data_IF_633329435917
#
_entry.id   IF_633329435917
#
_cell.length_a   1.000
_cell.length_b   1.000
_cell.length_c   1.000
_cell.angle_alpha   90.00
_cell.angle_beta   90.00
_cell.angle_gamma   90.00
#
_symmetry.space_group_name_H-M   'P 1'
#
loop_
_entity.id
_entity.type
_entity.pdbx_description
1 polymer ?
#
# COMPACT_ATOMS: atom_id res chain seq x y z
N UNK A 1 -21.67 3.25 -20.23
CA UNK A 1 -20.93 4.59 -20.81
C UNK A 1 -21.09 4.59 -21.99
N UNK A 2 -21.82 5.87 -22.61
CA UNK A 2 -21.72 6.21 -23.82
C UNK A 2 -23.29 5.11 -25.23
N UNK A 3 -23.88 6.32 -25.57
CA UNK A 3 -24.07 6.99 -26.29
C UNK A 3 -24.25 8.10 -26.88
N UNK A 4 -24.25 8.75 -25.65
CA UNK A 4 -24.80 9.89 -25.64
C UNK A 4 -23.82 10.73 -25.12
N UNK A 5 -22.44 10.62 -24.71
CA UNK A 5 -21.68 10.63 -23.86
C UNK A 5 -20.01 10.68 -24.02
N UNK A 6 -19.36 10.84 -25.42
CA UNK A 6 -18.02 10.27 -25.60
C UNK A 6 -17.32 10.32 -24.56
N UNK A 7 -16.93 11.31 -23.67
CA UNK A 7 -15.96 11.56 -23.13
C UNK A 7 -16.27 11.12 -21.83
N UNK A 8 -16.92 10.13 -21.73
CA UNK A 8 -16.93 9.17 -20.28
C UNK A 8 -16.35 8.36 -20.16
N UNK A 9 -15.66 8.89 -18.60
CA UNK A 9 -14.66 7.71 -17.93
C UNK A 9 -15.50 6.27 -17.32
N UNK A 10 -15.64 5.38 -17.66
CA UNK A 10 -16.24 4.15 -16.90
C UNK A 10 -16.12 4.08 -14.98
N UNK A 11 -14.62 4.09 -14.81
CA UNK A 11 -14.39 3.90 -13.53
C UNK A 11 -12.68 5.59 -13.22
N UNK A 12 -13.24 6.43 -12.58
CA UNK A 12 -11.81 7.28 -12.16
C UNK A 12 -11.20 6.24 -10.50
N UNK A 13 -10.23 6.26 -10.59
CA UNK A 13 -9.94 5.28 -9.67
C UNK A 13 -8.38 5.72 -8.72
N UNK A 14 -8.94 6.47 -7.11
CA UNK A 14 -8.21 6.54 -6.58
C UNK A 14 -7.74 5.74 -5.11
N UNK A 15 -6.76 5.25 -4.98
CA UNK A 15 -6.15 4.61 -4.16
C UNK A 15 -5.42 4.42 -2.97
N UNK A 16 -5.08 4.77 -1.83
CA UNK A 16 -3.89 4.98 -1.11
C UNK A 16 -3.00 4.39 -0.63
N UNK A 17 -4.22 3.20 0.05
CA UNK A 17 -3.04 1.58 0.49
C UNK A 17 -3.54 1.01 0.70
N UNK A 18 -5.05 0.70 0.71
CA UNK A 18 -5.46 -0.92 0.46
C UNK A 18 -6.29 -0.79 -0.33
N UNK A 19 -6.37 -1.36 -1.89
CA UNK A 19 -7.21 -1.49 -3.12
C UNK A 19 -7.01 -1.92 -3.56
N UNK A 20 -8.33 -2.52 -3.92
CA UNK A 20 -8.52 -4.03 -4.89
C UNK A 20 -9.65 -3.69 -5.98
N UNK A 21 -9.29 -3.98 -6.99
CA UNK A 21 -10.64 -4.37 -8.32
C UNK A 21 -10.57 -5.61 -8.34
N UNK A 22 -11.02 -6.48 -8.18
CA UNK A 22 -11.42 -7.89 -8.67
C UNK A 22 -12.84 -8.35 -9.31
N UNK A 23 -12.76 -9.28 -10.27
CA UNK A 23 -13.86 -9.22 -10.92
C UNK A 23 -15.15 -8.49 -11.38
N UNK A 24 -14.23 -7.27 -11.85
CA UNK A 24 -15.33 -6.12 -12.80
C UNK A 24 -15.15 -6.02 -14.04
N UNK A 25 -16.02 -6.04 -14.48
CA UNK A 25 -16.44 -5.60 -16.43
C UNK A 25 -17.12 -4.08 -16.71
N UNK A 26 -15.84 -3.33 -17.18
CA UNK A 26 -16.22 -2.20 -17.26
C UNK A 26 -16.59 -2.44 -18.72
N UNK A 27 -17.92 -1.77 -18.89
CA UNK A 27 -18.30 -1.97 -20.52
C UNK A 27 -19.04 -0.60 -21.20
N UNK A 28 -18.92 0.00 -21.93
CA UNK A 28 -19.61 0.70 -23.17
C UNK A 28 -19.98 0.33 -24.30
N UNK A 29 -21.15 0.72 -25.09
CA UNK A 29 -21.09 0.46 -26.39
C UNK A 29 -20.17 0.82 -27.53
N UNK A 30 -19.59 0.24 -28.58
CA UNK A 30 -18.63 0.43 -29.00
C UNK A 30 -17.89 1.86 -29.77
N UNK A 31 -17.18 2.16 -29.56
CA UNK A 31 -16.89 3.41 -29.58
C UNK A 31 -16.73 4.82 -29.06
N UNK A 32 -17.89 4.52 -27.63
CA UNK A 32 -18.70 5.71 -26.74
C UNK A 32 -18.34 5.86 -25.46
N UNK A 33 -17.15 5.26 -24.88
CA UNK A 33 -16.73 6.02 -23.75
C UNK A 33 -15.03 6.50 -23.81
N UNK A 34 -14.81 7.44 -23.40
CA UNK A 34 -13.27 7.65 -23.69
C UNK A 34 -11.95 6.97 -22.95
N UNK A 35 -12.29 6.59 -21.98
CA UNK A 35 -11.70 5.87 -20.74
C UNK A 35 -12.64 4.65 -20.10
N UNK A 36 -12.11 3.50 -19.91
CA UNK A 36 -12.44 2.31 -19.07
C UNK A 36 -11.92 2.48 -17.93
N UNK A 37 -10.33 2.34 -17.29
CA UNK A 37 -10.37 2.60 -15.50
C UNK A 37 -8.94 3.65 -15.89
N UNK A 38 -9.51 4.88 -15.38
CA UNK A 38 -8.83 6.20 -15.17
C UNK A 38 -7.98 6.12 -13.86
N UNK A 39 -6.78 5.55 -13.97
CA UNK A 39 -5.52 5.78 -12.61
C UNK A 39 -4.84 6.66 -12.97
N UNK A 40 -4.53 7.74 -14.01
CA UNK A 40 -3.69 8.67 -13.86
C UNK A 40 -4.33 10.03 -13.94
N UNK A 41 -5.62 9.95 -13.26
CA UNK A 41 -6.34 11.05 -12.40
C UNK A 41 -5.54 11.86 -11.27
N UNK A 42 -4.89 11.06 -10.63
CA UNK A 42 -4.04 11.82 -9.68
C UNK A 42 -2.86 10.97 -9.60
N UNK A 43 -1.68 11.92 -9.23
CA UNK A 43 -0.13 11.27 -9.25
C UNK A 43 -0.13 10.64 -7.94
N UNK A 44 -1.16 10.13 -6.68
CA UNK A 44 -0.74 9.74 -5.77
C UNK A 44 -1.38 8.37 -5.46
N UNK A 45 -1.72 7.33 -6.51
CA UNK A 45 -2.62 5.95 -6.37
C UNK A 45 -0.90 5.05 -6.10
N UNK A 46 -1.40 4.71 -4.61
CA UNK A 46 -1.07 4.02 -3.51
C UNK A 46 -1.25 2.49 -4.65
N UNK A 47 -0.53 1.93 -4.02
CA UNK A 47 -0.62 0.09 -4.33
C UNK A 47 -1.94 -0.41 -3.96
N UNK A 48 -2.41 -1.04 -5.23
CA UNK A 48 -3.41 -1.92 -5.30
C UNK A 48 -3.61 -3.28 -6.01
N UNK A 49 -4.59 -4.25 -6.02
CA UNK A 49 -4.64 -5.36 -6.13
C UNK A 49 -5.12 -5.35 -7.69
N UNK A 50 -5.56 -5.26 -8.77
CA UNK A 50 -5.83 -5.67 -9.49
C UNK A 50 -6.03 -6.65 -10.40
N UNK A 51 -6.92 -7.45 -10.88
CA UNK A 51 -7.13 -8.50 -10.99
C UNK A 51 -8.43 -9.23 -11.47
N UNK A 52 -8.77 -9.96 -12.94
CA UNK A 52 -9.65 -10.41 -13.56
C UNK A 52 -10.83 -8.68 -13.83
N UNK A 53 -10.35 -8.04 -14.11
CA UNK A 53 -10.68 -6.60 -15.04
C UNK A 53 -10.99 -6.77 -16.54
N UNK A 54 -12.27 -6.80 -16.84
CA UNK A 54 -12.42 -7.01 -18.24
C UNK A 54 -13.28 -4.99 -18.69
N UNK A 55 -12.39 -4.31 -19.76
CA UNK A 55 -13.01 -3.56 -20.48
C UNK A 55 -13.07 -3.45 -21.79
N UNK A 56 -14.49 -3.11 -22.03
CA UNK A 56 -14.85 -3.28 -23.24
C UNK A 56 -15.74 -1.93 -23.78
N UNK A 57 -15.51 -1.58 -24.95
CA UNK A 57 -16.39 -0.64 -25.86
C UNK A 57 -15.99 0.75 -25.44
N UNK A 58 -14.95 0.53 -24.66
CA UNK A 58 -13.98 2.31 -24.50
C UNK A 58 -12.94 2.68 -25.46
N UNK A 59 -12.27 3.70 -25.66
CA UNK A 59 -11.30 4.42 -26.63
C UNK A 59 -10.03 3.39 -25.96
N UNK A 60 -9.99 4.11 -25.07
CA UNK A 60 -8.67 3.65 -23.80
C UNK A 60 -9.33 2.74 -22.83
N UNK A 61 -8.37 1.47 -22.76
CA UNK A 61 -8.60 0.67 -21.87
C UNK A 61 -8.26 0.88 -20.28
N UNK A 62 -7.46 1.08 -20.17
CA UNK A 62 -6.80 1.57 -18.66
C UNK A 62 -6.13 2.36 -19.18
N UNK A 63 -6.22 3.84 -18.62
CA UNK A 63 -5.26 5.21 -18.44
C UNK A 63 -4.04 5.08 -17.00
N UNK A 64 -2.74 5.25 -17.40
CA UNK A 64 -2.15 5.35 -16.53
C UNK A 64 -1.72 6.68 -16.38
N UNK A 65 -1.34 7.83 -15.66
CA UNK A 65 -0.60 9.02 -15.72
C UNK A 65 0.26 8.86 -14.15
N UNK A 66 1.31 9.86 -14.70
CA UNK A 66 2.40 9.55 -13.23
C UNK A 66 2.80 8.68 -13.04
N UNK A 67 4.19 8.35 -12.26
CA UNK A 67 5.49 7.79 -12.26
C UNK A 67 5.68 7.04 -10.77
N UNK A 68 4.70 6.98 -9.92
CA UNK A 68 4.65 6.95 -8.65
C UNK A 68 4.45 5.29 -8.13
N UNK A 69 3.94 4.68 -9.15
CA UNK A 69 2.99 3.57 -9.00
C UNK A 69 3.66 1.84 -8.70
N UNK A 70 3.33 1.62 -7.44
CA UNK A 70 4.02 0.63 -7.18
C UNK A 70 2.91 -0.46 -7.25
N UNK A 71 2.08 -0.74 -8.45
CA UNK A 71 1.04 -1.36 -8.48
C UNK A 71 1.65 -2.53 -9.38
N UNK A 72 0.71 -3.69 -8.62
CA UNK A 72 1.13 -4.86 -9.37
C UNK A 72 0.21 -5.71 -10.13
N UNK A 73 -0.34 -5.84 -11.58
CA UNK A 73 -1.25 -6.46 -11.94
C UNK A 73 -1.57 -7.13 -12.96
N UNK A 74 -2.42 -7.96 -13.54
CA UNK A 74 -2.36 -9.24 -14.86
C UNK A 74 -3.66 -8.56 -15.15
N UNK A 75 -3.48 -7.33 -16.56
CA UNK A 75 -4.15 -7.06 -17.52
C UNK A 75 -4.64 -8.28 -18.13
N UNK A 76 -5.70 -8.56 -18.06
CA UNK A 76 -6.03 -9.44 -19.90
C UNK A 76 -7.03 -8.48 -20.94
N UNK A 77 -6.33 -7.94 -21.65
CA UNK A 77 -6.72 -7.07 -22.57
C UNK A 77 -7.15 -7.95 -23.55
N UNK A 78 -8.41 -7.95 -23.79
CA UNK A 78 -8.88 -8.36 -24.96
C UNK A 78 -9.76 -7.44 -25.92
N UNK A 79 -8.85 -6.29 -26.69
CA UNK A 79 -9.13 -5.94 -27.74
C UNK A 79 -8.34 -5.54 -28.63
N UNK A 80 -7.93 -6.00 -30.00
CA UNK A 80 -7.46 -5.44 -31.37
C UNK A 80 -7.13 -4.50 -31.47
N UNK A 81 -5.83 -3.95 -30.94
CA UNK A 81 -5.00 -3.18 -32.07
C UNK A 81 -3.86 -2.68 -31.33
N UNK A 82 -2.66 -3.04 -32.36
CA UNK A 82 -1.31 -2.45 -31.86
C UNK A 82 -0.73 -1.30 -30.67
N UNK A 83 -0.05 -1.97 -30.29
CA UNK A 83 1.35 -1.89 -29.02
C UNK A 83 0.63 -1.35 -27.88
N UNK A 84 1.16 -2.45 -27.54
CA UNK A 84 1.42 -2.74 -26.06
C UNK A 84 2.62 -1.84 -25.19
N UNK A 85 2.65 -0.58 -24.60
CA UNK A 85 4.04 -0.29 -23.62
C UNK A 85 3.35 -0.60 -21.96
N UNK A 86 4.65 -1.37 -21.78
CA UNK A 86 4.11 -2.21 -20.62
C UNK A 86 5.14 -0.74 -19.62
N UNK A 87 4.40 0.35 -19.20
CA UNK A 87 5.08 0.77 -17.82
C UNK A 87 6.14 0.52 -16.82
N UNK A 88 7.29 0.21 -17.06
CA UNK A 88 7.99 0.42 -15.66
C UNK A 88 8.71 2.10 -15.58
N UNK A 89 8.00 2.00 -14.25
CA UNK A 89 9.00 3.15 -13.60
C UNK A 89 8.71 2.89 -12.22
N UNK A 90 9.81 2.75 -10.96
CA UNK A 90 10.26 2.75 -9.43
C UNK A 90 10.31 4.10 -9.04
N UNK A 91 9.59 4.97 -8.55
CA UNK A 91 10.00 5.87 -7.64
C UNK A 91 8.83 6.52 -6.65
N UNK A 92 9.82 6.54 -5.57
CA UNK A 92 9.00 7.05 -4.28
C UNK A 92 9.16 8.34 -4.01
N UNK A 93 7.97 9.21 -4.24
CA UNK A 93 7.85 10.71 -3.67
C UNK A 93 7.72 10.63 -2.37
N UNK A 94 8.00 12.35 -1.89
CA UNK A 94 7.78 12.38 -0.56
C UNK A 94 6.59 12.91 -1.03
N UNK A 95 5.24 12.35 0.00
CA UNK A 95 3.92 13.25 0.08
C UNK A 95 3.96 13.21 1.26
N UNK A 96 3.96 14.30 2.09
CA UNK A 96 3.47 15.37 3.48
C UNK A 96 2.97 15.88 3.07
N UNK A 97 1.30 15.23 3.48
CA UNK A 97 0.02 16.15 3.89
C UNK A 97 0.42 16.95 4.94
N UNK A 98 0.00 17.91 5.25
CA UNK A 98 -0.24 19.01 6.22
C UNK A 98 -0.82 18.38 7.38
N UNK A 99 0.40 18.01 8.68
CA UNK A 99 -0.75 17.61 9.71
C UNK A 99 -2.24 18.26 10.10
N UNK A 100 -2.56 19.53 9.85
CA UNK A 100 -3.27 20.56 9.73
C UNK A 100 -4.73 20.31 8.80
N UNK A 101 -4.12 19.82 7.20
CA UNK A 101 -4.99 19.42 6.31
C UNK A 101 -5.85 18.35 6.58
N UNK A 102 -5.27 17.17 7.17
CA UNK A 102 -5.49 15.88 7.99
C UNK A 102 -6.57 15.88 9.27
N UNK A 103 -5.95 17.04 10.15
CA UNK A 103 -7.67 16.83 11.10
C UNK A 103 -8.19 17.62 10.90
N UNK A 104 -8.01 19.00 10.05
CA UNK A 104 -9.34 19.95 9.30
C UNK A 104 -10.13 18.76 8.38
N UNK A 105 -9.71 17.76 8.00
CA UNK A 105 -10.73 16.59 7.44
C UNK A 105 -11.51 15.87 8.26
N UNK A 106 -11.11 15.60 9.12
CA UNK A 106 -11.78 15.13 10.80
C UNK A 106 -11.28 13.25 11.08
N UNK A 107 -9.76 13.68 10.23
CA UNK A 107 -9.15 11.93 10.62
C UNK A 107 -8.51 12.15 12.45
N UNK A 108 -8.53 11.74 13.07
CA UNK A 108 -8.37 11.45 14.52
C UNK A 108 -6.86 10.84 14.83
N UNK A 109 -6.35 10.13 13.74
CA UNK A 109 -4.97 9.64 13.56
C UNK A 109 -4.39 9.72 12.05
N UNK A 110 -3.06 9.88 12.18
CA UNK A 110 -2.35 9.30 11.06
C UNK A 110 -1.15 8.34 10.92
N UNK A 111 -0.90 8.00 10.07
CA UNK A 111 -0.19 6.58 10.05
C UNK A 111 1.16 6.83 8.62
N UNK A 112 1.02 8.04 8.00
CA UNK A 112 1.97 8.64 7.08
C UNK A 112 3.49 8.39 7.57
N UNK A 113 4.06 8.72 8.46
CA UNK A 113 5.38 8.67 8.92
C UNK A 113 6.10 7.58 9.05
N UNK A 114 7.11 7.05 7.89
CA UNK A 114 8.18 6.35 7.74
C UNK A 114 9.28 6.38 9.03
N UNK A 115 9.46 6.43 10.84
CA UNK A 115 10.65 7.08 11.23
C UNK A 115 11.87 6.16 11.00
N UNK A 116 12.00 5.77 9.72
CA UNK A 116 13.60 5.27 9.09
C UNK A 116 13.83 5.26 7.90
N UNK A 117 14.75 5.36 7.13
CA UNK A 117 15.36 5.25 5.79
C UNK A 117 15.62 4.44 5.19
N UNK A 118 15.19 4.04 3.88
CA UNK A 118 15.72 3.16 3.48
C UNK A 118 16.18 3.36 1.75
N UNK A 119 16.40 2.61 0.90
CA UNK A 119 16.38 3.17 -0.56
C UNK A 119 15.30 3.63 -1.36
N UNK A 120 13.83 2.81 -1.12
CA UNK A 120 12.65 3.41 -1.33
C UNK A 120 12.19 4.31 -0.96
N UNK A 121 12.19 4.42 0.54
CA UNK A 121 11.45 5.91 1.11
C UNK A 121 11.77 5.67 2.63
N UNK A 122 10.92 6.82 3.26
CA UNK A 122 11.31 6.91 4.73
C UNK A 122 11.62 8.25 5.29
N UNK A 123 11.78 9.05 6.42
CA UNK A 123 11.77 9.86 6.97
C UNK A 123 12.55 9.97 8.39
N UNK A 124 13.93 9.82 8.13
CA UNK A 124 14.56 10.29 9.35
C UNK A 124 14.38 11.43 10.65
N UNK A 125 14.40 11.53 12.00
CA UNK A 125 14.41 12.10 12.29
C UNK A 125 12.99 12.17 13.19
N UNK A 126 12.33 11.33 12.44
CA UNK A 126 10.62 11.17 13.64
C UNK A 126 10.83 10.12 14.97
N UNK A 127 9.96 10.58 15.38
CA UNK A 127 9.51 9.71 16.38
C UNK A 127 9.47 8.14 15.99
N UNK A 128 9.90 7.03 16.32
CA UNK A 128 9.69 5.72 16.21
C UNK A 128 8.39 5.34 17.52
N UNK A 129 7.70 6.13 18.25
CA UNK A 129 6.82 5.88 19.24
C UNK A 129 5.32 6.96 18.84
N UNK A 130 5.00 6.23 19.29
CA UNK A 130 3.04 7.04 19.41
C UNK A 130 3.38 8.96 19.63
N UNK A 131 2.94 9.35 19.15
CA UNK A 131 3.31 11.18 19.32
C UNK A 131 1.73 11.61 18.55
N UNK A 132 1.14 13.27 19.01
CA UNK A 132 0.31 13.67 18.70
C UNK A 132 1.27 14.55 17.80
N UNK A 133 0.64 15.06 16.53
CA UNK A 133 1.15 16.08 15.47
C UNK A 133 0.36 17.27 15.73
N UNK A 134 -0.94 17.50 16.22
CA UNK A 134 -1.64 17.94 16.65
C UNK A 134 -2.32 17.96 18.07
N UNK A 135 -3.43 18.82 18.30
CA UNK A 135 -4.20 18.80 19.52
C UNK A 135 -4.91 17.28 19.70
N UNK A 136 -5.26 16.79 18.13
CA UNK A 136 -5.94 16.16 17.87
C UNK A 136 -5.43 15.15 16.82
N UNK A 137 -4.60 14.87 16.17
CA UNK A 137 -3.92 14.44 15.45
C UNK A 137 -2.86 13.14 15.95
N UNK A 138 -3.22 12.07 16.13
CA UNK A 138 -2.47 11.14 16.48
C UNK A 138 -1.48 10.47 15.28
N UNK A 139 -0.21 10.50 15.65
CA UNK A 139 0.56 10.05 14.84
C UNK A 139 1.09 8.56 15.39
N UNK A 140 0.74 7.14 14.43
CA UNK A 140 0.87 6.37 14.61
C UNK A 140 1.66 5.44 13.68
N UNK A 141 3.03 5.49 13.92
CA UNK A 141 3.82 5.21 13.00
C UNK A 141 4.05 3.28 12.95
N UNK A 142 4.93 2.88 11.79
CA UNK A 142 5.10 1.70 11.71
C UNK A 142 5.89 0.97 12.38
N UNK A 143 5.62 -0.18 13.16
CA UNK A 143 6.82 -0.54 14.29
C UNK A 143 8.62 -0.46 13.76
N UNK A 144 9.11 0.33 14.70
CA UNK A 144 10.11 0.03 14.51
C UNK A 144 10.96 -0.45 15.77
N UNK A 145 12.23 -1.33 15.30
CA UNK A 145 13.16 -1.50 16.28
C UNK A 145 14.08 -1.08 16.54
N UNK A 146 14.83 -0.16 17.88
CA UNK A 146 15.99 0.63 17.79
C UNK A 146 17.17 -0.31 18.27
N UNK A 147 18.07 -1.02 17.45
CA UNK A 147 19.37 -1.42 17.65
C UNK A 147 20.34 -0.88 17.82
N UNK A 148 21.22 -0.33 18.97
CA UNK A 148 21.93 0.49 19.02
C UNK A 148 21.45 2.17 18.52
N UNK A 149 22.62 2.32 17.11
CA UNK A 149 22.10 3.90 16.63
C UNK A 149 20.93 3.82 15.53
N UNK A 150 20.88 2.63 14.98
CA UNK A 150 19.70 2.33 13.86
C UNK A 150 18.43 2.37 14.49
N UNK A 151 17.16 2.85 13.33
CA UNK A 151 16.37 2.10 13.67
C UNK A 151 15.65 1.54 12.58
N UNK A 152 15.57 -0.08 13.19
CA UNK A 152 15.11 -0.95 12.01
C UNK A 152 13.39 -1.28 11.69
N UNK A 153 12.81 -0.71 10.46
CA UNK A 153 11.43 -1.63 10.40
C UNK A 153 11.12 -2.58 10.78
N UNK A 154 9.99 -3.00 11.62
CA UNK A 154 9.78 -4.34 12.46
C UNK A 154 8.38 -4.38 11.76
N UNK A 155 7.53 -4.09 11.01
CA UNK A 155 6.21 -3.33 10.34
C UNK A 155 5.82 -4.27 9.40
N UNK A 156 5.72 -5.78 9.32
CA UNK A 156 5.51 -6.37 8.03
C UNK A 156 6.27 -6.47 6.83
N UNK A 157 5.84 -6.11 5.54
CA UNK A 157 6.25 -6.05 4.03
C UNK A 157 7.72 -7.42 3.90
N UNK A 158 8.69 -6.77 3.69
CA UNK A 158 9.63 -7.36 3.01
C UNK A 158 10.76 -8.15 4.34
N UNK A 159 10.61 -7.10 5.43
CA UNK A 159 11.07 -7.37 6.44
C UNK A 159 10.75 -9.04 7.29
N UNK A 160 9.55 -8.75 7.56
CA UNK A 160 8.70 -10.02 8.05
C UNK A 160 8.59 -10.77 6.73
N UNK A 161 8.95 -10.99 6.03
CA UNK A 161 9.00 -12.11 4.79
C UNK A 161 10.12 -12.94 4.88
N UNK A 162 11.49 -12.12 4.72
CA UNK A 162 12.77 -12.27 5.14
C UNK A 162 12.87 -13.13 6.65
N UNK A 163 12.99 -12.33 7.47
CA UNK A 163 13.62 -12.67 8.93
C UNK A 163 12.82 -13.52 9.42
N UNK A 164 13.57 -14.90 10.19
CA UNK A 164 12.87 -16.25 10.75
C UNK A 164 12.19 -15.41 11.49
N UNK A 165 10.71 -16.14 11.86
CA UNK A 165 9.38 -15.84 12.67
C UNK A 165 10.02 -15.90 14.11
N UNK A 166 10.57 -16.94 14.91
CA UNK A 166 10.95 -16.43 16.07
C UNK A 166 11.79 -15.14 16.13
N UNK A 167 12.82 -14.56 15.50
CA UNK A 167 13.15 -13.64 15.41
C UNK A 167 12.09 -12.07 15.99
N UNK A 168 11.20 -12.00 14.60
CA UNK A 168 10.07 -11.22 14.24
C UNK A 168 9.27 -10.90 15.39
N UNK A 169 9.25 -12.11 15.98
CA UNK A 169 8.56 -12.50 16.97
C UNK A 169 9.17 -12.17 18.43
N UNK A 170 9.91 -12.07 18.90
CA UNK A 170 11.23 -11.30 19.84
C UNK A 170 11.19 -9.72 19.63
N UNK A 171 11.43 -10.02 18.29
CA UNK A 171 11.63 -7.83 18.04
C UNK A 171 9.82 -7.16 18.44
N UNK A 172 9.13 -7.96 17.83
CA UNK A 172 8.12 -7.53 17.87
C UNK A 172 6.91 -7.33 19.39
N UNK A 173 7.12 -8.23 20.50
CA UNK A 173 7.10 -8.40 21.65
C UNK A 173 7.51 -7.28 22.50
N UNK A 174 8.88 -7.30 22.35
CA UNK A 174 10.05 -5.82 23.02
C UNK A 174 9.35 -4.47 22.79
N UNK A 175 8.70 -4.74 21.31
CA UNK A 175 8.05 -2.98 20.77
C UNK A 175 6.49 -2.90 21.41
N UNK A 176 5.35 -3.77 21.86
CA UNK A 176 4.76 -3.99 22.10
C UNK A 176 4.49 -3.48 23.62
N UNK A 177 5.64 -4.24 24.49
CA UNK A 177 5.78 -3.80 25.84
C UNK A 177 6.30 -2.57 25.78
N UNK A 178 7.44 -2.07 25.23
CA UNK A 178 7.80 -0.69 25.37
C UNK A 178 7.14 0.52 25.02
N UNK A 179 5.99 0.29 23.97
CA UNK A 179 4.84 1.18 23.74
C UNK A 179 3.82 0.75 23.92
N UNK A 180 3.32 -0.23 24.15
CA UNK A 180 1.92 -0.74 25.26
C UNK A 180 1.47 -0.76 23.43
N UNK A 181 1.46 -1.08 22.63
CA UNK A 181 1.05 -1.31 21.58
C UNK A 181 2.04 -1.59 20.36
N UNK A 182 1.78 -2.04 18.95
CA UNK A 182 2.64 -2.26 17.81
C UNK A 182 2.00 -2.41 16.86
N UNK A 183 2.55 -1.95 15.67
CA UNK A 183 1.58 -2.22 14.41
C UNK A 183 2.37 -2.78 13.48
N UNK A 184 1.76 -3.50 12.88
CA UNK A 184 1.83 -3.98 11.30
C UNK A 184 1.08 -3.83 10.31
N UNK A 185 1.92 -3.74 9.09
CA UNK A 185 1.68 -3.81 7.80
C UNK A 185 1.60 -4.33 6.72
N UNK A 186 1.23 -5.03 5.62
CA UNK A 186 1.54 -5.48 4.73
C UNK A 186 0.45 -5.24 3.33
N UNK A 187 1.07 -5.04 2.16
CA UNK A 187 0.85 -4.34 0.98
C UNK A 187 -0.42 -5.59 0.73
N UNK A 188 -1.54 -5.45 -0.77
CA UNK A 188 -1.90 -6.39 -0.91
C UNK A 188 -1.03 -7.19 -2.20
N UNK A 189 -0.12 -7.09 -2.48
CA UNK A 189 1.35 -7.87 -3.41
C UNK A 189 1.47 -8.56 -2.75
N UNK A 190 1.81 -8.42 -1.15
CA UNK A 190 2.54 -9.17 -0.30
C UNK A 190 1.86 -10.73 -0.27
N UNK A 191 0.34 -10.39 -0.57
CA UNK A 191 -0.32 -12.42 -0.70
C UNK A 191 -0.57 -12.48 -1.97
N UNK A 192 0.16 -12.02 -2.85
CA UNK A 192 -0.28 -12.34 -4.15
C UNK A 192 1.04 -13.16 -4.57
N UNK A 193 0.86 -14.48 -4.23
CA UNK A 193 1.74 -15.63 -4.86
C UNK A 193 1.68 -15.53 -6.74
N UNK A 194 1.15 -15.10 -7.16
CA UNK A 194 0.88 -15.32 -8.84
C UNK A 194 1.41 -13.86 -9.43
N UNK A 195 1.30 -12.97 -8.88
CA UNK A 195 1.84 -11.35 -9.45
C UNK A 195 3.08 -11.44 -10.47
N UNK A 196 2.42 -10.88 -11.41
CA UNK A 196 3.23 -10.88 -13.03
C UNK A 196 4.94 -10.54 -12.62
N UNK A 197 5.77 -11.14 -13.54
CA UNK A 197 7.15 -10.84 -13.39
C UNK A 197 7.47 -9.27 -14.02
N UNK A 198 7.80 -8.38 -13.46
CA UNK A 198 8.31 -7.23 -13.95
C UNK A 198 9.29 -6.85 -14.31
N UNK A 199 9.96 -6.32 -15.16
CA UNK A 199 10.95 -6.18 -16.03
C UNK A 199 11.56 -4.52 -15.26
N UNK A 200 12.38 -5.13 -14.10
CA UNK A 200 13.10 -4.71 -13.12
C UNK A 200 14.25 -4.75 -12.58
N UNK A 201 14.80 -3.70 -12.23
CA UNK A 201 16.08 -3.73 -11.48
C UNK A 201 16.36 -4.76 -10.39
N UNK A 202 17.28 -5.69 -10.15
CA UNK A 202 17.46 -6.81 -9.32
C UNK A 202 17.25 -7.11 -7.77
N UNK A 203 17.34 -5.28 -7.45
CA UNK A 203 17.26 -4.97 -6.31
C UNK A 203 15.36 -4.83 -5.90
N UNK A 204 14.55 -4.16 -7.23
CA UNK A 204 13.25 -4.18 -7.03
C UNK A 204 12.84 -5.62 -7.44
N UNK A 205 13.38 -6.42 -8.11
CA UNK A 205 12.91 -7.66 -8.04
C UNK A 205 12.38 -8.53 -6.83
N UNK A 206 13.77 -8.21 -6.01
CA UNK A 206 14.24 -8.76 -4.83
C UNK A 206 13.38 -8.50 -4.05
N UNK A 207 12.83 -7.03 -4.02
CA UNK A 207 11.65 -6.59 -3.16
C UNK A 207 10.42 -7.00 -2.94
N UNK A 208 10.01 -7.68 -4.33
CA UNK A 208 8.74 -7.96 -4.88
C UNK A 208 8.26 -9.27 -4.27
N UNK A 209 9.75 -9.98 -5.02
CA UNK A 209 9.29 -11.51 -4.92
C UNK A 209 10.03 -12.49 -3.45
N UNK A 210 10.79 -11.73 -2.72
CA UNK A 210 11.78 -12.25 -2.02
C UNK A 210 10.48 -12.86 -0.38
N UNK A 211 11.01 -13.87 -0.21
CA UNK A 211 10.08 -14.75 1.08
C UNK A 211 8.56 -14.72 0.78
N UNK A 212 7.96 -14.38 -0.61
CA UNK A 212 6.21 -14.59 -0.31
C UNK A 212 5.91 -15.27 -0.32
N UNK A 213 6.11 -17.15 -0.56
CA UNK A 213 6.03 -18.77 -0.45
C UNK A 213 6.04 -18.58 1.11
N UNK A 214 6.53 -18.03 2.20
CA UNK A 214 7.09 -18.06 3.46
C UNK A 214 5.36 -17.08 4.51
N UNK A 215 5.16 -16.29 3.86
CA UNK A 215 4.32 -15.32 4.45
C UNK A 215 3.52 -15.81 5.00
N UNK A 216 2.34 -16.74 4.09
CA UNK A 216 0.91 -17.52 4.88
C UNK A 216 1.06 -18.18 6.20
N UNK A 217 2.48 -19.31 6.30
CA UNK A 217 2.52 -19.42 7.98
C UNK A 217 2.94 -18.77 8.65
N UNK A 218 3.87 -17.75 8.20
CA UNK A 218 4.04 -17.01 9.49
C UNK A 218 2.98 -16.25 10.34
N UNK A 219 1.93 -15.39 8.85
CA UNK A 219 1.21 -14.69 9.25
C UNK A 219 0.02 -15.51 10.29
N UNK A 220 -0.70 -16.91 9.77
CA UNK A 220 -1.15 -17.73 10.54
C UNK A 220 -0.57 -17.96 12.34
N UNK A 221 1.04 -18.47 12.00
CA UNK A 221 1.64 -17.88 13.63
C UNK A 221 1.52 -16.80 14.45
N UNK A 222 1.73 -15.49 13.44
CA UNK A 222 1.44 -14.17 13.84
C UNK A 222 -0.30 -14.04 14.36
N UNK A 223 -1.06 -14.31 13.38
CA UNK A 223 -2.52 -14.19 14.44
C UNK A 223 -2.64 -14.69 15.41
N UNK A 224 -2.04 -15.95 15.89
CA UNK A 224 -2.48 -16.60 16.80
C UNK A 224 -1.43 -16.23 18.03
N UNK A 225 -0.06 -15.84 17.76
CA UNK A 225 1.02 -15.13 18.92
C UNK A 225 -0.18 -13.85 19.14
N UNK A 226 -0.28 -12.85 18.62
CA UNK A 226 -0.60 -11.41 18.92
C UNK A 226 -2.11 -11.23 19.10
N UNK A 227 -3.02 -11.80 17.78
CA UNK A 227 -4.61 -11.61 17.81
C UNK A 227 -4.33 -10.16 17.00
N UNK A 228 -3.73 -9.49 16.32
CA UNK A 228 -4.14 -8.29 15.85
C UNK A 228 -5.27 -7.83 15.44
N UNK A 229 -5.77 -6.71 15.62
CA UNK A 229 -6.80 -5.38 15.21
C UNK A 229 -6.39 -4.64 14.47
N UNK A 230 -7.26 -4.44 13.79
CA UNK A 230 -7.42 -2.76 13.04
C UNK A 230 -6.99 -1.67 14.01
N UNK A 231 -6.33 -0.70 13.94
CA UNK A 231 -6.10 0.73 14.33
C UNK A 231 -7.34 0.78 15.09
N UNK A 232 -8.57 1.23 14.46
CA UNK A 232 -9.61 1.84 15.24
C UNK A 232 -10.16 1.17 16.21
N UNK A 233 -9.79 -0.61 16.21
CA UNK A 233 -10.76 -0.75 17.60
C UNK A 233 -9.78 -0.77 18.62
N UNK A 234 -8.34 -0.71 18.36
CA UNK A 234 -7.57 -0.64 19.37
C UNK A 234 -6.89 1.00 19.98
N UNK A 235 -7.61 2.01 18.86
CA UNK A 235 -7.22 3.53 19.27
C UNK A 235 -7.70 3.86 20.52
N UNK A 236 -8.57 3.44 21.22
CA UNK A 236 -9.17 3.70 22.71
C UNK A 236 -7.77 3.05 23.68
N UNK A 237 -7.32 2.07 23.52
CA UNK A 237 -6.32 1.51 24.18
C UNK A 237 -4.84 1.62 24.25
N UNK A 238 -4.95 2.59 22.70
CA UNK A 238 -3.22 3.22 22.64
C UNK A 238 -3.43 4.76 22.67
N UNK A 239 -4.13 5.25 23.50
CA UNK A 239 -4.86 6.74 23.60
C UNK A 239 -4.36 6.69 25.29
N UNK A 240 -5.11 5.33 25.69
CA UNK A 240 -4.77 5.05 27.66
C UNK A 240 -3.42 4.59 27.65
N UNK A 241 -2.84 4.08 26.81
CA UNK A 241 -1.37 3.48 26.83
C UNK A 241 -0.39 4.90 26.86
N UNK A 242 -0.71 5.91 26.40
CA UNK A 242 0.27 7.36 26.08
C UNK A 242 0.43 8.46 27.67
N UNK A 243 -0.40 8.04 28.42
CA UNK A 243 -0.72 8.40 29.77
C UNK A 243 -0.06 7.90 30.56
#
# INVERSE_FOLDING_TARGET
AGAANPGAIALQFFGSNQCRIEQVTLRAANGSGAIGLDLGYTPDNGPGLIRHLTVEGFDTGVSLDFKVNSGTGKISMLKKINDTEEANDNIGGKLSFSASSIENSGYIYDSSICPFENFLYGLKGYPHYYYFHSKNLLEIPPSCLKIANIILPWSGGLYFRLMPYFMFRVGFSKIKKKLNGSIIYFHTADFDLEQPKIKCKPIEKFIHYAGLKQLPKKLESFILDFKPQPIIKSYNELLCNMI
#
